data_IF_104702036945
#
_entry.id   IF_104702036945
#
_cell.length_a   1.000
_cell.length_b   1.000
_cell.length_c   1.000
_cell.angle_alpha   90.00
_cell.angle_beta   90.00
_cell.angle_gamma   90.00
#
_symmetry.space_group_name_H-M   'P 1'
#
loop_
_entity.id
_entity.type
_entity.pdbx_description
1 polymer ?
#
# COMPACT_ATOMS: atom_id res chain seq x y z
N UNK A 1 9.95 -15.63 20.26
CA UNK A 1 10.31 -14.74 19.12
C UNK A 1 11.13 -15.19 18.11
N UNK A 2 11.22 -15.53 17.37
CA UNK A 2 12.27 -15.92 16.50
C UNK A 2 12.42 -14.83 15.58
N UNK A 3 13.78 -14.33 15.98
CA UNK A 3 14.84 -13.29 15.42
C UNK A 3 14.21 -13.12 13.82
N UNK A 4 13.60 -12.14 13.21
CA UNK A 4 12.86 -11.68 11.99
C UNK A 4 14.14 -12.06 11.28
N UNK A 5 14.67 -12.45 10.57
CA UNK A 5 15.22 -13.19 9.26
C UNK A 5 15.71 -11.73 8.15
N UNK A 6 16.47 -11.16 7.66
CA UNK A 6 16.40 -10.47 7.30
C UNK A 6 16.04 -11.38 5.80
N UNK A 7 15.88 -10.41 4.46
CA UNK A 7 15.51 -11.32 3.22
C UNK A 7 16.76 -11.35 2.94
N UNK A 8 17.25 -12.35 2.15
CA UNK A 8 18.65 -12.53 1.50
C UNK A 8 18.62 -11.48 0.68
N UNK A 9 19.83 -10.89 0.70
CA UNK A 9 20.80 -9.75 -0.52
C UNK A 9 22.09 -9.89 -0.17
N UNK A 10 22.13 -10.73 -1.04
CA UNK A 10 23.47 -11.70 -1.35
C UNK A 10 23.92 -12.65 -2.92
N UNK A 11 25.49 -11.85 -2.95
CA UNK A 11 25.76 -12.01 -4.63
C UNK A 11 25.02 -13.69 -4.85
N UNK A 12 24.68 -13.08 -6.33
CA UNK A 12 24.27 -14.90 -6.81
C UNK A 12 25.04 -14.91 -8.37
N UNK A 13 24.61 -15.80 -9.20
CA UNK A 13 25.00 -15.34 -10.58
C UNK A 13 24.48 -14.73 -11.52
N UNK A 14 22.75 -14.30 -10.66
CA UNK A 14 22.04 -12.90 -11.50
C UNK A 14 22.27 -11.87 -10.60
N UNK A 15 22.68 -11.73 -9.48
CA UNK A 15 23.24 -10.15 -9.13
C UNK A 15 24.30 -10.37 -8.60
N UNK A 16 25.51 -8.97 -8.98
CA UNK A 16 26.99 -9.38 -8.28
C UNK A 16 26.47 -8.10 -6.74
N UNK A 17 27.35 -8.35 -6.05
CA UNK A 17 27.26 -7.44 -5.07
C UNK A 17 27.11 -5.92 -5.58
N UNK A 18 27.88 -5.28 -6.22
CA UNK A 18 27.81 -4.24 -7.16
C UNK A 18 26.23 -3.63 -7.49
N UNK A 19 25.74 -4.76 -7.79
CA UNK A 19 24.00 -4.57 -8.45
C UNK A 19 22.99 -4.62 -7.31
N UNK A 20 23.25 -5.50 -6.25
CA UNK A 20 23.02 -5.50 -5.11
C UNK A 20 23.25 -3.74 -4.14
N UNK A 21 24.23 -3.28 -4.37
CA UNK A 21 24.14 -1.93 -3.47
C UNK A 21 23.52 -0.86 -4.79
N UNK A 22 23.18 -1.02 -5.55
CA UNK A 22 22.28 0.18 -6.41
C UNK A 22 20.85 -0.23 -6.40
N UNK A 23 20.83 -1.56 -6.26
CA UNK A 23 18.67 -1.98 -5.51
C UNK A 23 18.81 -0.97 -4.33
N UNK A 24 19.83 -1.14 -3.20
CA UNK A 24 19.86 -0.68 -1.94
C UNK A 24 19.57 0.99 -2.15
N UNK A 25 20.42 1.59 -2.59
CA UNK A 25 20.07 2.87 -3.26
C UNK A 25 18.93 3.38 -3.88
N UNK A 26 18.39 2.33 -4.71
CA UNK A 26 17.19 2.60 -5.10
C UNK A 26 15.76 2.43 -4.04
N UNK A 27 16.06 1.21 -3.16
CA UNK A 27 15.14 1.32 -2.13
C UNK A 27 15.52 2.08 -0.88
N UNK A 28 16.76 3.09 -0.66
CA UNK A 28 16.61 4.29 0.13
C UNK A 28 16.19 5.26 -0.36
N UNK A 29 16.00 5.55 -1.73
CA UNK A 29 15.67 6.75 -2.24
C UNK A 29 13.48 6.49 -2.55
N UNK A 30 13.08 5.24 -2.34
CA UNK A 30 11.49 4.94 -1.84
C UNK A 30 11.56 5.15 -0.43
N UNK A 31 12.58 4.33 0.72
CA UNK A 31 12.46 4.92 1.80
C UNK A 31 12.10 5.65 2.29
N UNK A 32 12.74 6.92 1.50
CA UNK A 32 12.38 7.94 2.10
C UNK A 32 10.98 9.11 1.79
N UNK A 33 10.67 8.20 0.33
CA UNK A 33 8.84 9.07 0.40
C UNK A 33 7.80 8.09 1.16
N UNK A 34 8.29 6.50 1.72
CA UNK A 34 7.66 6.06 2.77
C UNK A 34 7.65 6.61 4.11
N UNK A 35 9.10 7.78 4.39
CA UNK A 35 9.03 8.00 5.38
C UNK A 35 8.39 9.50 5.79
N UNK A 36 8.66 10.06 4.41
CA UNK A 36 7.33 10.63 4.20
C UNK A 36 5.65 10.38 4.71
N UNK A 37 5.61 9.52 3.81
CA UNK A 37 3.89 8.97 4.12
C UNK A 37 4.18 8.89 6.06
N UNK A 38 5.01 7.90 6.91
CA UNK A 38 4.64 7.93 7.51
C UNK A 38 4.80 8.67 8.83
N UNK A 39 5.09 10.28 8.60
CA UNK A 39 5.02 11.29 9.49
C UNK A 39 3.38 11.92 9.25
N UNK A 40 2.87 10.95 8.26
CA UNK A 40 1.58 12.16 8.05
C UNK A 40 0.28 11.22 9.12
N UNK A 41 -0.58 12.00 9.94
CA UNK A 41 -1.18 11.78 10.84
C UNK A 41 -2.08 10.31 10.89
N UNK A 42 -1.99 9.31 11.60
CA UNK A 42 -2.89 8.31 11.54
C UNK A 42 -2.37 7.39 10.78
N UNK A 43 -0.88 7.45 10.05
CA UNK A 43 0.16 6.33 9.47
C UNK A 43 0.43 5.70 10.86
N UNK A 44 1.09 4.74 9.82
CA UNK A 44 1.58 2.98 10.91
C UNK A 44 2.26 2.25 10.09
N UNK A 45 3.37 2.13 10.35
CA UNK A 45 4.06 0.91 9.83
C UNK A 45 4.81 -0.20 10.73
N UNK A 46 4.80 -1.06 9.78
CA UNK A 46 5.20 -2.51 10.89
C UNK A 46 5.98 -3.39 9.86
N UNK A 47 7.13 -4.45 10.28
CA UNK A 47 7.77 -4.92 9.29
C UNK A 47 7.37 -6.29 9.75
N UNK A 48 6.48 -7.36 8.65
CA UNK A 48 6.34 -8.55 8.50
C UNK A 48 7.22 -9.49 7.63
N UNK A 49 7.75 -10.95 7.81
CA UNK A 49 8.63 -11.28 6.79
C UNK A 49 9.27 -10.52 6.11
N UNK A 50 9.45 -10.85 4.60
CA UNK A 50 10.21 -10.45 3.43
C UNK A 50 9.55 -8.63 3.57
N UNK A 51 8.36 -8.46 4.34
CA UNK A 51 8.36 -6.56 3.79
C UNK A 51 8.43 -5.81 4.76
N UNK A 52 8.19 -4.66 4.45
CA UNK A 52 7.90 -3.29 5.46
C UNK A 52 6.64 -3.03 4.89
N UNK A 53 5.71 -2.69 5.54
CA UNK A 53 4.31 -2.37 5.21
C UNK A 53 4.14 -0.83 5.91
N UNK A 54 4.04 -0.18 5.48
CA UNK A 54 2.73 1.14 5.67
C UNK A 54 1.54 1.21 5.72
N UNK A 55 0.74 1.71 6.35
CA UNK A 55 -0.43 1.99 6.38
C UNK A 55 -0.61 3.45 6.66
N UNK A 56 -1.50 3.86 5.27
CA UNK A 56 -2.06 5.86 5.71
C UNK A 56 -3.31 5.59 5.42
N UNK A 57 -3.97 6.57 5.61
CA UNK A 57 -5.28 6.96 5.00
C UNK A 57 -5.21 8.69 5.02
N UNK A 58 -6.00 9.27 4.04
CA UNK A 58 -5.99 10.25 3.77
C UNK A 58 -8.24 10.78 3.41
N UNK A 59 -8.32 12.08 3.35
CA UNK A 59 -9.70 12.58 2.61
C UNK A 59 -9.58 11.33 1.54
N UNK A 60 -10.91 10.66 1.06
CA UNK A 60 -11.50 10.52 -0.19
C UNK A 60 -11.23 11.21 -1.29
N UNK A 61 -10.61 10.70 -2.31
CA UNK A 61 -10.21 11.37 -3.31
C UNK A 61 -10.10 10.48 -5.16
N UNK A 62 -10.13 11.79 -5.89
CA UNK A 62 -10.43 11.55 -7.42
C UNK A 62 -9.11 10.95 -7.96
N UNK A 63 -9.11 10.07 -9.06
CA UNK A 63 -7.90 9.01 -9.83
C UNK A 63 -8.41 9.32 -10.87
N UNK A 64 -7.03 9.27 -11.76
CA UNK A 64 -7.19 8.95 -13.43
C UNK A 64 -7.86 7.63 -13.24
N UNK A 65 -8.33 6.72 -14.63
CA UNK A 65 -8.59 6.00 -15.26
C UNK A 65 -8.02 6.28 -16.28
N UNK A 66 -7.53 4.82 -16.85
CA UNK A 66 -7.50 4.59 -18.15
C UNK A 66 -9.13 4.16 -19.08
N UNK A 67 -9.76 4.64 -19.72
CA UNK A 67 -10.66 4.28 -20.67
C UNK A 67 -10.74 3.87 -21.99
N UNK A 68 -10.20 3.15 -22.64
CA UNK A 68 -10.10 2.51 -23.91
C UNK A 68 -8.52 3.43 -23.82
N UNK A 69 -8.27 4.26 -24.32
CA UNK A 69 -7.01 5.25 -24.71
C UNK A 69 -7.61 6.43 -24.43
N UNK A 70 -7.96 6.71 -23.64
CA UNK A 70 -8.04 8.02 -22.65
C UNK A 70 -8.35 7.95 -21.21
N UNK A 71 -7.54 9.13 -20.93
CA UNK A 71 -7.03 9.56 -19.18
C UNK A 71 -8.64 10.43 -19.33
N UNK A 72 -9.59 9.46 -17.96
CA UNK A 72 -10.82 10.11 -17.40
C UNK A 72 -10.71 10.09 -16.14
N UNK A 73 -11.29 11.33 -15.57
CA UNK A 73 -10.53 11.73 -14.28
C UNK A 73 -12.03 10.99 -13.34
N UNK A 74 -12.00 10.06 -12.37
CA UNK A 74 -13.28 9.75 -11.73
C UNK A 74 -12.67 10.36 -10.38
N UNK A 75 -14.08 11.26 -10.16
CA UNK A 75 -14.04 12.12 -8.49
C UNK A 75 -14.21 10.71 -7.46
N UNK A 76 -14.12 11.42 -6.18
CA UNK A 76 -14.24 11.08 -5.14
C UNK A 76 -15.93 10.67 -5.31
N UNK A 77 -16.71 9.07 -5.15
CA UNK A 77 -17.78 9.33 -5.27
C UNK A 77 -18.53 10.00 -3.63
N UNK A 78 -19.66 10.63 -3.69
CA UNK A 78 -20.63 11.47 -2.52
C UNK A 78 -20.21 10.56 -1.03
N UNK A 79 -20.60 9.59 -1.40
CA UNK A 79 -20.53 8.59 0.05
C UNK A 79 -19.22 8.00 0.34
N UNK A 80 -18.05 8.53 -0.40
CA UNK A 80 -16.58 8.36 -0.19
C UNK A 80 -16.23 9.11 1.09
N UNK A 81 -15.25 8.74 2.28
CA UNK A 81 -15.30 9.43 3.12
C UNK A 81 -13.66 9.01 3.74
N UNK A 82 -13.21 8.12 3.44
CA UNK A 82 -11.63 8.09 3.44
C UNK A 82 -10.81 7.31 1.98
N UNK A 83 -9.74 7.22 2.12
CA UNK A 83 -8.94 6.68 1.14
C UNK A 83 -8.02 6.31 2.09
N UNK A 84 -8.28 4.60 1.85
CA UNK A 84 -7.01 3.55 2.01
C UNK A 84 -5.59 3.56 1.57
N UNK A 85 -4.80 3.84 2.40
CA UNK A 85 -3.44 2.93 1.29
C UNK A 85 -2.20 1.94 2.08
N UNK A 86 -1.63 1.79 1.18
CA UNK A 86 -0.88 0.67 1.99
C UNK A 86 0.13 0.63 0.72
N UNK A 87 1.68 1.17 1.53
CA UNK A 87 2.90 0.69 0.58
C UNK A 87 3.61 -0.39 0.91
N UNK A 88 4.32 -0.95 0.36
CA UNK A 88 5.06 -2.19 0.47
C UNK A 88 6.35 -2.33 -0.04
N UNK A 89 6.91 -2.27 0.82
CA UNK A 89 8.81 -2.48 0.40
C UNK A 89 9.07 -3.21 0.75
N UNK A 90 9.97 -3.93 0.19
CA UNK A 90 11.18 -5.59 0.46
C UNK A 90 12.04 -5.16 1.55
N UNK A 91 11.82 -5.82 2.52
CA UNK A 91 12.82 -5.75 3.83
C UNK A 91 14.34 -5.75 4.06
N UNK A 92 14.68 -6.29 2.83
CA UNK A 92 16.00 -6.81 2.92
C UNK A 92 17.00 -5.45 1.83
N UNK A 93 16.11 -4.61 0.80
CA UNK A 93 16.36 -3.80 -0.08
C UNK A 93 15.60 -2.76 -0.03
N UNK A 94 14.64 -2.30 0.48
CA UNK A 94 13.81 -1.03 0.51
C UNK A 94 13.28 -0.67 -0.80
N UNK A 95 13.39 -1.33 -1.84
CA UNK A 95 12.29 -1.13 -2.70
C UNK A 95 10.93 -1.68 -2.88
N UNK A 96 9.97 -0.51 -3.89
CA UNK A 96 9.09 -0.97 -3.68
C UNK A 96 8.40 -2.45 -4.53
N UNK A 97 7.68 -3.03 -3.77
CA UNK A 97 7.26 -4.58 -4.46
C UNK A 97 6.27 -4.68 -5.10
N UNK A 98 6.00 -4.12 -6.49
CA UNK A 98 4.74 -4.35 -7.27
C UNK A 98 3.61 -5.58 -7.34
N UNK A 99 2.95 -5.70 -7.86
CA UNK A 99 2.14 -6.83 -8.71
C UNK A 99 1.69 -7.74 -7.27
N UNK A 100 1.24 -7.14 -5.47
CA UNK A 100 0.96 -7.89 -4.75
C UNK A 100 -0.50 -8.01 -4.66
N UNK A 101 -1.28 -8.91 -4.30
CA UNK A 101 -2.97 -8.63 -3.42
C UNK A 101 -1.89 -8.59 -2.14
N UNK A 102 -3.16 -6.82 -2.14
CA UNK A 102 -3.40 -6.27 -0.75
C UNK A 102 -4.68 -6.05 -0.51
N UNK A 103 -5.10 -6.54 0.50
CA UNK A 103 -6.36 -6.21 1.43
C UNK A 103 -6.12 -5.11 2.63
N UNK A 104 -7.09 -5.09 3.22
CA UNK A 104 -7.30 -4.51 4.50
C UNK A 104 -8.91 -4.94 5.19
N UNK A 105 -8.38 -4.94 6.23
CA UNK A 105 -9.73 -5.21 7.55
C UNK A 105 -9.98 -4.23 8.45
N UNK A 106 -11.19 -3.25 8.02
CA UNK A 106 -11.29 -2.78 9.76
C UNK A 106 -12.06 -3.02 10.58
N UNK A 107 -11.69 -2.98 11.80
CA UNK A 107 -12.77 -3.32 12.64
C UNK A 107 -12.98 -2.74 14.48
N UNK A 108 -13.72 -2.96 14.36
CA UNK A 108 -14.06 -1.93 16.26
C UNK A 108 -15.16 -3.27 16.95
N UNK A 109 -14.53 -3.44 18.13
CA UNK A 109 -15.28 -3.77 19.31
C UNK A 109 -15.34 -5.01 19.00
N UNK A 110 -13.95 -5.78 18.44
CA UNK A 110 -14.13 -7.53 17.89
C UNK A 110 -15.18 -7.76 16.98
N UNK A 111 -15.86 -6.57 15.98
CA UNK A 111 -16.63 -7.01 14.90
C UNK A 111 -15.91 -6.39 13.70
N UNK A 112 -15.55 -7.05 12.19
CA UNK A 112 -15.29 -5.83 10.99
C UNK A 112 -16.28 -5.00 10.92
N UNK A 113 -15.92 -3.83 10.37
CA UNK A 113 -16.75 -2.74 9.52
C UNK A 113 -16.77 -3.02 7.84
N UNK A 114 -15.07 -3.10 7.74
CA UNK A 114 -15.32 -2.60 6.10
C UNK A 114 -13.87 -3.66 6.03
N UNK A 115 -14.00 -4.77 4.77
CA UNK A 115 -12.98 -5.15 4.01
C UNK A 115 -13.23 -5.19 2.86
N UNK A 116 -11.85 -4.31 2.24
CA UNK A 116 -10.73 -3.82 1.25
C UNK A 116 -10.11 -4.82 0.70
N UNK A 117 -10.09 -4.54 -0.60
CA UNK A 117 -9.01 -5.30 -1.73
C UNK A 117 -8.52 -4.14 -2.28
N UNK A 118 -7.20 -3.75 -1.93
CA UNK A 118 -6.63 -2.50 -2.56
C UNK A 118 -5.80 -2.59 -4.06
N UNK A 119 -6.24 -2.16 -5.08
CA UNK A 119 -5.19 -2.35 -6.37
C UNK A 119 -3.95 -1.29 -5.98
N UNK A 120 -2.92 -1.48 -7.02
CA UNK A 120 -1.78 -0.84 -7.27
C UNK A 120 -2.23 0.69 -7.98
N UNK A 121 -1.61 1.73 -7.55
CA UNK A 121 -1.69 2.64 -7.52
C UNK A 121 -0.22 3.70 -7.83
N UNK A 122 -0.16 4.57 -8.76
CA UNK A 122 0.75 5.80 -8.89
C UNK A 122 0.05 6.48 -8.60
N UNK A 123 1.47 7.27 -7.10
CA UNK A 123 1.08 8.75 -6.98
C UNK A 123 2.28 9.95 -7.44
N UNK A 124 2.39 10.97 -7.58
CA UNK A 124 3.59 11.81 -8.32
C UNK A 124 4.79 11.41 -7.01
N UNK A 125 4.77 10.88 -5.71
CA UNK A 125 5.59 10.61 -4.86
C UNK A 125 6.40 9.03 -4.53
N UNK A 126 5.09 8.05 -4.89
CA UNK A 126 5.42 6.75 -3.99
C UNK A 126 4.00 6.44 -5.32
N UNK A 127 4.42 4.93 -5.34
CA UNK A 127 3.92 3.57 -5.33
C UNK A 127 3.37 2.92 -4.06
N UNK A 128 1.66 2.91 -4.64
CA UNK A 128 1.25 2.10 -3.28
C UNK A 128 -0.09 1.09 -3.82
N UNK A 129 -0.96 0.35 -2.83
CA UNK A 129 -2.62 -0.12 -3.13
C UNK A 129 -3.12 0.49 -2.56
N UNK A 130 -4.36 1.23 -3.34
CA UNK A 130 -5.22 1.99 -2.67
C UNK A 130 -6.62 1.93 -2.79
N UNK A 131 -7.75 2.36 -2.36
CA UNK A 131 -8.82 2.34 -2.78
C UNK A 131 -10.10 3.23 -2.10
N UNK A 132 -11.29 4.29 -2.23
CA UNK A 132 -11.87 4.74 -1.47
C UNK A 132 -12.77 4.00 -0.73
N UNK A 133 -13.10 4.60 0.50
CA UNK A 133 -14.08 3.34 1.45
C UNK A 133 -14.56 4.52 1.60
N UNK A 134 -15.90 4.06 2.44
CA UNK A 134 -17.36 4.64 3.03
C UNK A 134 -16.66 3.88 4.62
N UNK A 135 -16.64 4.81 5.41
CA UNK A 135 -16.90 4.38 7.23
C UNK A 135 -17.69 4.88 7.53
N UNK A 136 -17.75 4.69 8.98
CA UNK A 136 -19.37 5.33 9.69
C UNK A 136 -18.66 6.81 10.27
N UNK A 137 -17.67 6.49 10.73
CA UNK A 137 -17.25 7.32 11.64
C UNK A 137 -15.16 7.56 11.95
N UNK A 138 -14.60 8.40 12.32
CA UNK A 138 -13.51 8.67 12.42
C UNK A 138 -12.34 7.42 13.19
N UNK A 139 -12.52 6.61 13.85
CA UNK A 139 -12.13 5.80 14.54
C UNK A 139 -12.17 6.27 16.11
N UNK A 140 -11.78 5.39 17.03
CA UNK A 140 -10.17 4.39 16.90
C UNK A 140 -11.42 2.79 15.77
N UNK A 141 -10.20 2.33 15.01
CA UNK A 141 -9.99 1.37 14.61
C UNK A 141 -9.07 0.06 14.61
N UNK A 142 -9.44 -0.84 14.84
CA UNK A 142 -8.53 -2.12 14.58
C UNK A 142 -8.58 -2.40 13.19
N UNK A 143 -7.12 -1.83 12.60
CA UNK A 143 -6.30 -2.10 10.74
C UNK A 143 -5.72 -2.97 10.99
N UNK A 144 -6.61 -3.84 9.97
CA UNK A 144 -5.20 -5.54 9.49
C UNK A 144 -5.43 -5.35 8.35
N UNK A 145 -3.22 -5.20 7.57
CA UNK A 145 -3.13 -5.41 6.54
C UNK A 145 -2.84 -6.91 6.11
N UNK A 146 -3.46 -7.18 4.61
CA UNK A 146 -2.90 -8.57 4.34
C UNK A 146 -2.48 -8.45 2.97
N UNK A 147 -0.81 -8.77 2.97
CA UNK A 147 -0.31 -8.88 1.62
C UNK A 147 -0.02 -10.58 1.71
N UNK A 148 -1.17 -10.89 0.14
CA UNK A 148 -0.85 -12.48 -0.15
C UNK A 148 0.53 -12.72 -0.80
N UNK A 149 0.88 -14.25 -1.38
CA UNK A 149 1.97 -14.52 -1.93
C UNK A 149 2.22 -13.59 -3.05
N UNK A 150 3.34 -13.89 -3.64
CA UNK A 150 3.76 -12.72 -4.65
C UNK A 150 3.66 -14.01 -6.15
N UNK A 151 2.57 -13.95 -6.61
CA UNK A 151 2.37 -14.39 -7.92
C UNK A 151 3.81 -14.52 -9.24
N UNK A 152 3.95 -13.85 -9.32
CA UNK A 152 4.79 -12.98 -10.47
C UNK A 152 6.54 -14.28 -10.15
N UNK A 153 7.24 -14.27 -11.19
CA UNK A 153 8.34 -15.24 -11.59
C UNK A 153 9.84 -14.09 -11.33
N UNK A 154 10.66 -14.72 -10.76
CA UNK A 154 11.88 -14.32 -10.07
C UNK A 154 13.02 -14.76 -10.59
N UNK A 155 14.09 -13.77 -10.88
CA UNK A 155 15.04 -14.15 -11.96
C UNK A 155 16.58 -15.21 -11.00
N UNK A 156 16.38 -14.34 -9.82
CA UNK A 156 17.98 -14.81 -8.78
C UNK A 156 17.42 -15.89 -7.87
N UNK A 157 18.45 -16.88 -7.80
CA UNK A 157 17.91 -17.99 -7.40
C UNK A 157 18.14 -18.64 -5.33
N UNK A 158 18.70 -17.22 -5.12
CA UNK A 158 19.22 -16.70 -4.04
C UNK A 158 18.11 -16.20 -3.31
N UNK A 159 18.50 -14.97 -3.68
CA UNK A 159 17.30 -13.54 -3.42
C UNK A 159 16.23 -13.73 -4.12
N UNK A 160 15.67 -14.45 -4.87
CA UNK A 160 13.94 -14.73 -5.32
C UNK A 160 13.76 -15.52 -4.74
N UNK A 161 14.25 -16.22 -3.45
CA UNK A 161 13.38 -16.49 -1.99
C UNK A 161 12.96 -16.03 -1.37
N UNK A 162 11.82 -15.29 -1.66
CA UNK A 162 11.11 -14.18 -1.04
C UNK A 162 9.66 -13.57 -1.62
N UNK A 163 8.79 -13.29 -0.75
CA UNK A 163 7.34 -12.99 -0.73
C UNK A 163 6.39 -14.25 -0.97
N UNK A 164 7.27 -15.67 -0.75
CA UNK A 164 6.20 -16.84 -1.16
C UNK A 164 5.34 -16.61 0.03
N UNK A 165 5.25 -16.55 1.13
CA UNK A 165 4.39 -16.69 2.09
C UNK A 165 2.97 -15.49 2.52
N UNK A 166 2.35 -15.49 2.19
CA UNK A 166 1.12 -14.01 3.10
C UNK A 166 1.65 -13.55 4.26
N UNK A 167 1.79 -12.41 4.27
CA UNK A 167 2.12 -11.86 6.21
C UNK A 167 0.40 -10.90 6.33
N UNK A 168 0.45 -10.80 7.81
CA UNK A 168 -0.50 -9.94 8.23
C UNK A 168 0.03 -9.14 9.02
N UNK A 169 0.00 -7.70 9.19
CA UNK A 169 0.05 -6.65 10.11
C UNK A 169 -1.17 -5.95 10.90
N UNK A 170 -0.78 -5.95 12.05
CA UNK A 170 -2.40 -5.38 13.20
C UNK A 170 -2.16 -3.83 13.64
N UNK A 171 -2.53 -3.17 13.21
CA UNK A 171 -2.04 -2.21 13.71
C UNK A 171 -3.65 -1.38 14.91
N UNK A 172 -3.53 -1.38 15.83
CA UNK A 172 -4.39 -0.88 17.14
C UNK A 172 -4.50 0.88 17.19
N UNK A 173 -6.02 1.11 16.99
CA UNK A 173 -6.51 2.02 17.76
C UNK A 173 -5.96 3.12 16.70
N UNK A 174 -6.44 2.58 15.70
CA UNK A 174 -5.77 3.97 14.31
C UNK A 174 -6.93 5.04 13.95
N UNK A 175 -7.04 6.17 13.83
CA UNK A 175 -7.77 7.18 13.52
C UNK A 175 -7.74 6.95 12.42
N UNK A 176 -9.04 7.50 11.82
CA UNK A 176 -9.03 8.08 10.20
C UNK A 176 -9.52 9.52 9.61
N UNK A 177 -8.68 9.73 8.63
CA UNK A 177 -9.00 11.25 8.31
C UNK A 177 -10.23 10.80 7.55
N UNK A 178 -11.21 11.34 8.24
CA UNK A 178 -12.44 11.32 7.59
C UNK A 178 -12.70 12.39 6.69
N UNK A 179 -12.80 12.86 5.10
CA UNK A 179 -13.37 13.40 4.42
C UNK A 179 -12.99 13.31 3.17
N UNK A 180 -13.61 14.03 1.94
CA UNK A 180 -13.55 14.19 0.57
C UNK A 180 -12.92 15.39 0.81
N UNK A 181 -11.71 14.93 -0.45
CA UNK A 181 -11.02 16.35 -1.38
C UNK A 181 -11.27 16.24 -2.67
N UNK A 182 -12.00 16.91 -3.21
CA UNK A 182 -12.60 17.04 -4.53
C UNK A 182 -11.28 17.57 -5.30
N UNK A 183 -11.57 17.44 -6.85
CA UNK A 183 -10.40 17.91 -8.04
C UNK A 183 -11.26 18.93 -9.04
N UNK A 184 -11.72 20.15 -8.74
CA UNK A 184 -12.49 20.41 -9.28
C UNK A 184 -11.38 21.10 -10.85
N UNK A 185 -10.46 21.13 -10.86
CA UNK A 185 -9.95 21.65 -12.23
C UNK A 185 -9.70 20.26 -13.06
N UNK A 186 -9.88 19.24 -12.74
CA UNK A 186 -9.53 18.02 -13.15
C UNK A 186 -10.57 17.14 -14.15
N UNK A 187 -10.16 17.49 -15.70
CA UNK A 187 -10.88 17.24 -16.58
C UNK A 187 -10.05 15.93 -17.70
N UNK A 188 -10.80 15.50 -18.91
CA UNK A 188 -12.27 14.93 -18.89
C UNK A 188 -12.78 14.12 -17.93
N UNK A 189 -13.82 14.49 -17.14
CA UNK A 189 -14.39 13.47 -16.11
C UNK A 189 -15.25 12.65 -16.66
N UNK A 190 -15.66 11.59 -15.68
CA UNK A 190 -16.10 10.25 -15.77
C UNK A 190 -17.00 9.74 -14.88
N UNK A 191 -17.26 8.54 -14.85
CA UNK A 191 -17.90 8.28 -13.48
C UNK A 191 -17.36 8.18 -12.33
N UNK A 192 -17.83 8.46 -11.33
CA UNK A 192 -17.05 8.22 -10.40
C UNK A 192 -16.31 7.53 -9.28
N UNK A 193 -14.93 7.42 -8.80
CA UNK A 193 -14.02 6.23 -8.53
C UNK A 193 -14.97 5.27 -7.94
N UNK A 194 -14.32 3.84 -7.67
CA UNK A 194 -14.85 3.22 -6.93
C UNK A 194 -14.84 3.28 -5.74
N UNK A 195 -15.67 2.96 -4.69
CA UNK A 195 -15.94 3.27 -3.43
C UNK A 195 -16.54 1.70 -2.63
N UNK A 196 -15.33 1.41 -1.63
CA UNK A 196 -15.92 0.31 -1.07
C UNK A 196 -16.86 0.92 -0.03
N UNK A 197 -17.70 -0.09 0.51
CA UNK A 197 -18.55 -0.09 1.50
C UNK A 197 -18.76 -1.06 2.23
N UNK A 198 -19.08 -0.91 3.61
CA UNK A 198 -19.36 -1.75 4.81
C UNK A 198 -20.59 -2.39 4.81
#
# INVERSE_FOLDING_TARGET
MTAQQQPPMRPSNEATAEQLEVARSQGDAYGRAMQAMAEEDGAETARAGDLVIAFVNEEAEGMYALEGDRLVWREAAEEANVHLEVAVADAGDGRFVPGLSVSVELARDGGAVLHAELPFLWHPFLHHYGANARVPDTGPYDVTVRVGPAQFMRHDPVNGRRYAQPVDVHFAGVRLSNGRKPSPSAQPRGAAAPTVAA
#
